data_IF_875856075239
#
_entry.id   IF_875856075239
#
_cell.length_a   1.000
_cell.length_b   1.000
_cell.length_c   1.000
_cell.angle_alpha   90.00
_cell.angle_beta   90.00
_cell.angle_gamma   90.00
#
_symmetry.space_group_name_H-M   'P 1'
#
loop_
_entity.id
_entity.type
_entity.pdbx_description
1 polymer ?
#
# COMPACT_ATOMS: atom_id res chain seq x y z
N UNK A 1 26.62 -22.23 -15.71
CA UNK A 1 25.76 -20.98 -15.09
C UNK A 1 25.19 -22.04 -13.99
N UNK A 2 24.26 -21.80 -14.50
CA UNK A 2 23.10 -22.06 -13.29
C UNK A 2 23.82 -23.58 -12.25
N UNK A 3 24.07 -24.47 -13.23
CA UNK A 3 25.01 -26.14 -12.51
C UNK A 3 26.01 -25.72 -11.97
N UNK A 4 26.93 -24.55 -12.04
CA UNK A 4 28.06 -24.01 -11.47
C UNK A 4 27.41 -23.64 -10.33
N UNK A 5 26.22 -22.73 -10.14
CA UNK A 5 25.87 -21.95 -8.66
C UNK A 5 25.12 -23.35 -7.82
N UNK A 6 24.63 -23.68 -8.46
CA UNK A 6 24.08 -25.42 -7.76
C UNK A 6 25.03 -25.96 -7.07
N UNK A 7 26.71 -26.43 -7.80
CA UNK A 7 27.18 -27.42 -7.55
C UNK A 7 28.25 -26.75 -7.01
N UNK A 8 28.49 -25.33 -6.49
CA UNK A 8 29.29 -24.45 -5.45
C UNK A 8 28.69 -24.42 -4.37
N UNK A 9 29.05 -25.03 -3.37
CA UNK A 9 28.47 -24.31 -1.90
C UNK A 9 29.10 -23.51 -1.27
N UNK A 10 29.91 -22.55 -2.02
CA UNK A 10 29.95 -21.17 -1.52
C UNK A 10 29.05 -19.83 -2.57
N UNK A 11 28.90 -20.55 -3.91
CA UNK A 11 27.66 -19.62 -4.72
C UNK A 11 26.57 -20.46 -4.58
N UNK A 12 26.39 -21.19 -4.16
CA UNK A 12 24.79 -21.31 -3.98
C UNK A 12 24.12 -20.91 -2.82
N UNK A 13 24.73 -19.64 -2.32
CA UNK A 13 23.99 -18.97 -0.53
C UNK A 13 24.73 -17.83 -1.21
N UNK A 14 25.04 -17.11 -2.31
CA UNK A 14 25.78 -15.75 -2.17
C UNK A 14 24.13 -15.04 -2.81
N UNK A 15 24.49 -13.16 -2.13
CA UNK A 15 23.71 -12.86 -2.22
C UNK A 15 22.97 -12.78 -3.46
N UNK A 16 23.24 -12.77 -4.60
CA UNK A 16 22.70 -13.06 -6.08
C UNK A 16 22.08 -14.23 -5.97
N UNK A 17 22.42 -14.93 -5.66
CA UNK A 17 21.77 -16.43 -5.07
C UNK A 17 19.75 -16.07 -4.38
N UNK A 18 20.62 -15.75 -3.26
CA UNK A 18 19.88 -15.11 -2.40
C UNK A 18 18.32 -14.33 -2.90
N UNK A 19 19.11 -13.47 -3.56
CA UNK A 19 17.88 -12.39 -4.28
C UNK A 19 17.34 -13.09 -5.57
N UNK A 20 18.14 -13.96 -6.03
CA UNK A 20 17.17 -14.64 -7.40
C UNK A 20 15.77 -15.72 -6.43
N UNK A 21 16.33 -16.80 -5.72
CA UNK A 21 15.38 -17.47 -5.22
C UNK A 21 14.65 -16.18 -4.26
N UNK A 22 14.47 -15.29 -3.44
CA UNK A 22 13.55 -14.02 -3.28
C UNK A 22 13.15 -13.85 -4.20
N UNK A 23 13.01 -13.31 -5.44
CA UNK A 23 12.16 -13.42 -6.51
C UNK A 23 11.37 -14.52 -7.34
N UNK A 24 12.14 -16.15 -6.79
CA UNK A 24 11.35 -16.81 -7.26
C UNK A 24 10.13 -17.24 -6.20
N UNK A 25 10.59 -17.15 -4.92
CA UNK A 25 9.21 -17.37 -4.34
C UNK A 25 8.38 -15.91 -4.38
N UNK A 26 8.35 -14.53 -5.31
CA UNK A 26 7.08 -13.90 -5.57
C UNK A 26 6.83 -13.91 -7.00
N UNK A 27 7.61 -14.53 -7.58
CA UNK A 27 6.95 -15.29 -9.04
C UNK A 27 6.39 -16.08 -8.81
N UNK A 28 6.53 -17.05 -8.00
CA UNK A 28 5.43 -18.38 -7.53
C UNK A 28 4.00 -18.01 -6.59
N UNK A 29 4.49 -17.00 -5.96
CA UNK A 29 3.24 -16.02 -5.27
C UNK A 29 2.42 -16.01 -5.96
N UNK A 30 3.04 -15.01 -7.05
CA UNK A 30 1.96 -13.85 -8.03
C UNK A 30 1.35 -14.92 -9.26
N UNK A 31 2.42 -16.07 -9.70
CA UNK A 31 2.34 -16.75 -11.03
C UNK A 31 2.24 -18.30 -10.93
N UNK A 32 2.92 -19.14 -9.98
CA UNK A 32 2.98 -20.48 -9.54
C UNK A 32 2.28 -21.22 -8.85
N UNK A 33 2.49 -22.64 -8.67
CA UNK A 33 2.11 -23.56 -7.79
C UNK A 33 2.43 -23.31 -6.50
N UNK A 34 0.96 -23.90 -5.83
CA UNK A 34 1.38 -23.61 -4.30
C UNK A 34 2.86 -24.55 -3.60
N UNK A 35 2.52 -25.42 -4.43
CA UNK A 35 4.27 -26.71 -4.60
C UNK A 35 5.06 -25.97 -5.09
N UNK A 36 5.35 -25.07 -6.16
CA UNK A 36 7.08 -24.21 -5.95
C UNK A 36 6.69 -23.17 -5.16
N UNK A 37 6.04 -22.84 -4.70
CA UNK A 37 5.34 -21.30 -3.59
C UNK A 37 6.53 -21.78 -2.43
N UNK A 38 6.27 -23.12 -1.90
CA UNK A 38 6.89 -23.73 -0.66
C UNK A 38 7.69 -24.41 -1.12
N UNK A 39 8.28 -24.99 -2.00
CA UNK A 39 9.64 -25.85 -2.29
C UNK A 39 10.57 -24.34 -2.49
N UNK A 40 10.46 -23.30 -3.07
CA UNK A 40 10.90 -22.38 -3.10
C UNK A 40 11.28 -21.35 -1.43
N UNK A 41 10.12 -21.44 -0.88
CA UNK A 41 10.47 -21.03 0.28
C UNK A 41 11.62 -21.95 1.30
N UNK A 42 11.14 -23.15 1.44
CA UNK A 42 11.98 -23.83 2.13
C UNK A 42 13.30 -23.84 1.91
N UNK A 43 13.46 -24.10 0.47
CA UNK A 43 14.98 -24.07 0.22
C UNK A 43 15.94 -22.33 0.73
N UNK A 44 14.81 -21.56 0.20
CA UNK A 44 15.69 -19.91 0.43
C UNK A 44 15.55 -20.03 1.92
N UNK A 45 15.06 -20.86 3.07
CA UNK A 45 15.33 -20.89 4.39
C UNK A 45 16.07 -21.61 5.03
N UNK A 46 16.49 -22.76 4.16
CA UNK A 46 17.92 -23.48 4.62
C UNK A 46 19.12 -22.37 3.40
N UNK A 47 19.24 -21.85 2.74
CA UNK A 47 20.32 -21.36 2.34
C UNK A 47 20.29 -20.14 3.13
N UNK A 48 19.54 -19.27 4.25
CA UNK A 48 19.64 -18.64 4.72
C UNK A 48 20.82 -19.00 6.00
N UNK A 49 19.72 -19.96 6.71
CA UNK A 49 20.89 -20.87 7.64
C UNK A 49 22.38 -21.25 7.24
N UNK A 50 22.16 -22.05 5.92
CA UNK A 50 23.97 -22.28 5.51
C UNK A 50 24.78 -20.74 5.47
N UNK A 51 24.14 -19.42 5.48
CA UNK A 51 24.58 -18.50 5.47
C UNK A 51 25.10 -18.14 6.88
N UNK A 52 24.63 -18.72 8.23
CA UNK A 52 25.05 -18.01 9.21
C UNK A 52 23.70 -17.56 9.80
N UNK A 53 22.66 -17.17 8.87
CA UNK A 53 21.67 -16.03 9.53
C UNK A 53 21.72 -15.31 8.70
N UNK A 54 20.17 -14.23 9.09
CA UNK A 54 20.52 -13.03 8.95
C UNK A 54 20.79 -11.83 8.33
N UNK A 55 21.53 -11.58 9.75
CA UNK A 55 23.07 -10.81 9.90
C UNK A 55 24.12 -11.11 8.84
N UNK A 56 24.16 -12.47 8.09
CA UNK A 56 25.61 -12.67 7.48
C UNK A 56 25.04 -12.70 5.96
N UNK A 57 24.29 -11.73 5.40
CA UNK A 57 23.32 -11.76 4.23
C UNK A 57 24.50 -9.85 4.00
N UNK A 58 25.21 -9.85 2.47
CA UNK A 58 25.38 -9.06 2.10
C UNK A 58 24.87 -7.53 2.10
N UNK A 59 25.43 -6.52 0.79
CA UNK A 59 24.71 -5.57 0.31
C UNK A 59 23.94 -4.48 1.69
N UNK A 60 24.90 -4.58 2.61
CA UNK A 60 24.90 -3.70 3.76
C UNK A 60 23.54 -4.21 4.66
N UNK A 61 23.01 -5.20 4.46
CA UNK A 61 22.20 -6.00 4.78
C UNK A 61 20.92 -5.84 3.86
N UNK A 62 20.66 -4.73 2.85
CA UNK A 62 20.01 -5.08 1.94
C UNK A 62 19.18 -6.35 1.52
N UNK A 63 20.06 -7.38 1.20
CA UNK A 63 19.49 -8.63 1.05
C UNK A 63 18.55 -9.11 2.71
N UNK A 64 19.07 -8.60 3.55
CA UNK A 64 17.94 -9.45 4.75
C UNK A 64 16.69 -8.62 4.91
N UNK A 65 16.89 -7.15 4.50
CA UNK A 65 16.08 -6.72 4.63
C UNK A 65 14.55 -7.22 3.98
N UNK A 66 15.23 -7.12 2.69
CA UNK A 66 13.83 -7.82 1.31
C UNK A 66 13.73 -8.94 1.69
N UNK A 67 14.37 -9.69 2.27
CA UNK A 67 14.05 -11.31 2.16
C UNK A 67 12.89 -11.46 3.58
N UNK A 68 13.37 -10.26 4.82
CA UNK A 68 12.48 -10.62 5.72
C UNK A 68 10.80 -9.94 5.45
N UNK A 69 10.95 -8.61 4.73
CA UNK A 69 10.37 -8.29 4.57
C UNK A 69 9.00 -8.68 3.52
N UNK A 70 9.80 -9.84 2.42
CA UNK A 70 8.76 -10.38 1.49
C UNK A 70 8.15 -11.34 2.31
N UNK A 71 8.76 -12.22 2.97
CA UNK A 71 8.29 -13.11 4.18
C UNK A 71 7.29 -12.64 4.76
N UNK A 72 7.15 -11.84 5.15
CA UNK A 72 6.19 -10.80 6.28
C UNK A 72 5.14 -10.17 5.30
N UNK A 73 5.65 -9.81 4.14
CA UNK A 73 3.88 -9.16 3.73
C UNK A 73 3.30 -10.16 3.10
N UNK A 74 3.78 -11.61 2.71
CA UNK A 74 2.76 -13.00 1.93
C UNK A 74 2.68 -13.15 2.97
N UNK A 75 3.19 -13.27 4.60
CA UNK A 75 2.25 -13.83 5.73
C UNK A 75 0.99 -13.05 6.20
N UNK A 76 1.27 -11.50 5.89
CA UNK A 76 0.30 -10.81 5.83
C UNK A 76 -0.91 -10.68 5.33
N UNK A 77 -0.71 -10.74 4.04
CA UNK A 77 -1.62 -10.97 2.53
C UNK A 77 -2.47 -12.14 2.59
N UNK A 78 -1.72 -13.07 3.59
CA UNK A 78 -2.91 -14.68 3.44
C UNK A 78 -2.93 -14.89 5.10
N UNK A 79 -2.84 -13.25 5.90
CA UNK A 79 -3.52 -14.03 7.35
C UNK A 79 -2.88 -15.06 7.93
N UNK A 80 -1.94 -16.01 7.60
CA UNK A 80 -0.97 -16.27 8.26
C UNK A 80 0.35 -16.09 9.15
N UNK A 81 1.17 -17.33 9.68
CA UNK A 81 2.43 -16.57 10.13
C UNK A 81 3.27 -16.61 9.41
N UNK A 82 4.04 -16.11 9.23
CA UNK A 82 5.70 -16.19 8.71
C UNK A 82 6.69 -17.01 8.65
N UNK A 83 7.52 -17.20 7.61
CA UNK A 83 8.38 -18.72 7.66
C UNK A 83 9.46 -18.13 8.36
N UNK A 84 10.53 -17.18 7.93
CA UNK A 84 11.63 -16.50 8.88
C UNK A 84 11.63 -15.06 9.37
N UNK A 85 10.50 -14.53 9.04
CA UNK A 85 10.04 -13.17 9.85
C UNK A 85 10.23 -12.97 11.47
N UNK A 86 10.51 -12.92 12.08
CA UNK A 86 10.29 -12.83 13.78
C UNK A 86 10.49 -14.55 14.00
N UNK A 87 10.98 -14.76 13.24
CA UNK A 87 11.78 -16.46 13.73
C UNK A 87 12.46 -16.99 14.49
N UNK A 88 13.00 -17.49 14.98
CA UNK A 88 14.52 -17.55 16.29
C UNK A 88 15.29 -18.27 14.98
N UNK A 89 16.33 -18.09 14.73
CA UNK A 89 17.30 -17.69 13.99
C UNK A 89 17.45 -16.68 12.84
N UNK A 90 16.63 -16.12 12.50
CA UNK A 90 16.38 -15.20 11.55
C UNK A 90 16.42 -13.78 11.55
N UNK A 91 17.10 -13.79 12.86
CA UNK A 91 16.66 -12.20 13.72
C UNK A 91 17.62 -11.48 12.77
N UNK A 92 17.64 -10.16 12.37
CA UNK A 92 17.90 -9.04 11.98
C UNK A 92 17.95 -7.51 12.34
N UNK A 93 18.93 -7.33 12.83
CA UNK A 93 19.18 -5.69 13.53
C UNK A 93 20.09 -5.00 12.74
N UNK A 94 19.45 -3.58 11.88
CA UNK A 94 19.87 -2.62 11.49
C UNK A 94 20.55 -1.84 12.14
N UNK A 95 21.64 -1.56 12.47
CA UNK A 95 22.84 -0.78 12.93
C UNK A 95 22.07 1.07 12.55
N UNK A 96 21.84 0.58 12.05
CA UNK A 96 21.54 2.43 11.37
C UNK A 96 19.73 2.82 11.82
N UNK A 97 20.04 3.41 12.48
CA UNK A 97 18.57 3.63 12.97
C UNK A 97 18.69 4.98 12.14
N UNK A 98 17.73 5.67 11.26
CA UNK A 98 17.03 6.86 10.55
C UNK A 98 15.95 7.19 11.10
N UNK A 99 16.18 8.59 11.26
CA UNK A 99 15.00 9.37 11.94
C UNK A 99 13.74 9.16 11.11
N UNK A 100 12.57 9.55 12.29
CA UNK A 100 11.15 8.98 11.62
C UNK A 100 11.08 10.25 9.94
N UNK A 101 10.63 9.21 9.33
CA UNK A 101 10.22 10.15 8.22
C UNK A 101 8.60 10.22 8.38
N UNK A 102 8.03 11.14 8.03
CA UNK A 102 6.90 11.96 8.33
C UNK A 102 5.82 11.05 7.25
N UNK A 103 6.08 10.75 6.24
CA UNK A 103 5.18 9.83 4.90
C UNK A 103 5.43 8.28 5.52
N UNK A 104 6.19 8.25 6.31
CA UNK A 104 6.25 6.43 7.05
C UNK A 104 5.03 6.40 8.44
N UNK A 105 4.29 7.57 8.69
CA UNK A 105 3.75 7.76 9.66
C UNK A 105 2.22 6.63 9.47
N UNK A 106 2.48 5.87 10.66
CA UNK A 106 1.16 4.68 10.40
C UNK A 106 0.27 4.37 11.62
N UNK A 107 -1.11 4.15 11.55
CA UNK A 107 -1.74 3.86 12.77
C UNK A 107 -0.99 2.53 13.25
N UNK A 108 -0.22 1.84 12.30
CA UNK A 108 0.34 0.55 13.41
C UNK A 108 1.29 1.46 13.89
N UNK A 109 2.03 2.33 13.86
CA UNK A 109 2.93 3.11 14.89
C UNK A 109 2.37 4.17 16.30
N UNK A 110 2.69 3.68 16.99
CA UNK A 110 2.46 3.86 17.89
C UNK A 110 3.06 5.15 19.00
N UNK A 111 4.31 5.35 18.54
CA UNK A 111 4.92 5.83 19.14
C UNK A 111 5.25 7.43 18.45
N UNK A 112 4.38 7.55 17.69
CA UNK A 112 4.71 8.41 16.65
C UNK A 112 3.57 9.54 17.06
N UNK A 113 3.99 10.81 16.89
CA UNK A 113 2.95 11.89 16.81
C UNK A 113 1.82 12.19 16.23
N UNK A 114 0.71 12.53 16.66
CA UNK A 114 -1.18 12.12 16.15
C UNK A 114 -1.29 12.88 14.55
N UNK A 115 -1.57 12.53 13.70
CA UNK A 115 -2.06 12.87 12.93
C UNK A 115 -2.76 14.03 12.31
N UNK A 116 -3.92 14.73 13.72
CA UNK A 116 -3.79 15.83 13.83
C UNK A 116 -3.26 16.90 14.10
N UNK A 117 -1.88 16.94 13.88
CA UNK A 117 -1.17 17.85 14.50
C UNK A 117 -0.99 19.13 13.45
N UNK A 118 -1.03 20.42 13.90
CA UNK A 118 -1.39 21.50 12.61
C UNK A 118 -0.17 21.84 11.68
N UNK A 119 1.35 21.14 12.48
CA UNK A 119 2.24 21.43 11.85
C UNK A 119 2.98 19.82 10.94
N UNK A 120 1.76 19.42 10.87
CA UNK A 120 2.36 17.72 10.06
C UNK A 120 2.37 18.14 8.73
N UNK A 121 3.60 17.79 8.11
CA UNK A 121 3.62 17.97 6.07
C UNK A 121 2.73 16.70 5.44
N UNK A 122 1.95 16.14 6.42
CA UNK A 122 1.09 14.92 5.19
C UNK A 122 -0.02 15.72 4.47
N UNK A 123 -0.26 16.97 5.12
CA UNK A 123 -1.46 17.82 4.51
C UNK A 123 -2.90 16.87 4.33
N UNK A 124 -2.99 16.04 5.31
CA UNK A 124 -4.20 15.33 5.55
C UNK A 124 -5.80 15.98 5.74
N UNK A 125 -6.69 16.29 5.50
CA UNK A 125 -7.81 16.99 5.62
C UNK A 125 -8.29 16.54 7.20
N UNK A 126 -8.93 17.21 7.64
CA UNK A 126 -9.10 17.43 9.47
C UNK A 126 -9.68 15.61 9.65
N UNK A 127 -10.70 15.42 9.20
CA UNK A 127 -11.73 14.12 9.78
C UNK A 127 -10.38 13.32 9.18
N UNK A 128 -9.74 13.13 8.22
CA UNK A 128 -8.70 12.13 7.96
C UNK A 128 -7.74 12.03 8.95
N UNK A 129 -7.35 12.85 9.55
CA UNK A 129 -6.10 12.55 10.42
C UNK A 129 -6.94 12.02 12.11
N UNK A 130 -8.20 12.64 12.04
CA UNK A 130 -9.16 12.08 13.45
C UNK A 130 -9.45 10.72 13.38
N UNK A 131 -9.35 10.24 12.17
CA UNK A 131 -10.01 9.03 11.66
C UNK A 131 -8.80 7.95 12.30
N UNK A 132 -7.72 8.49 11.43
CA UNK A 132 -6.45 7.82 11.92
C UNK A 132 -5.76 7.76 13.25
N UNK A 133 -6.20 8.90 13.88
CA UNK A 133 -5.52 8.96 15.46
C UNK A 133 -6.26 7.68 15.84
N UNK A 134 -7.62 7.87 16.05
CA UNK A 134 -9.17 6.86 16.70
C UNK A 134 -8.59 5.06 16.43
N UNK A 135 -8.08 5.34 14.75
CA UNK A 135 -8.01 3.56 14.56
C UNK A 135 -6.35 3.17 15.07
N UNK A 136 -5.56 4.54 15.26
CA UNK A 136 -3.84 4.04 15.82
C UNK A 136 -4.50 3.57 17.53
N UNK A 137 -5.60 4.40 18.33
CA UNK A 137 -5.66 4.30 19.48
C UNK A 137 -5.93 2.66 19.72
N UNK A 138 -7.03 1.87 18.77
CA UNK A 138 -7.60 1.47 18.47
C UNK A 138 -6.80 -0.21 18.06
N UNK A 139 -5.77 0.36 17.56
CA UNK A 139 -4.96 -0.84 16.82
C UNK A 139 -3.96 -1.24 18.04
N UNK A 140 -3.77 0.05 18.59
CA UNK A 140 -2.83 0.02 20.01
C UNK A 140 -3.10 -0.77 21.21
N UNK A 141 -4.69 -0.54 21.22
CA UNK A 141 -5.39 -1.40 22.76
C UNK A 141 -5.40 -2.95 22.09
N UNK A 142 -5.66 -3.13 20.74
CA UNK A 142 -5.86 -4.75 20.61
C UNK A 142 -4.32 -5.18 20.53
N UNK A 143 -3.02 -4.19 20.31
CA UNK A 143 -1.13 -4.30 20.35
C UNK A 143 -0.93 -5.19 22.03
N UNK A 144 -1.75 -4.25 22.72
CA UNK A 144 -1.49 -4.30 24.09
C UNK A 144 -2.21 -5.64 25.05
N UNK A 145 -3.18 -6.34 24.26
CA UNK A 145 -3.36 -7.16 25.12
C UNK A 145 -2.49 -7.87 24.97
N UNK A 146 -2.55 -8.61 26.92
CA UNK A 146 -1.51 -10.09 27.06
C UNK A 146 -2.87 -11.10 25.92
N UNK A 147 -1.81 -12.61 25.84
CA UNK A 147 -1.93 -13.62 24.97
C UNK A 147 -2.98 -14.37 25.73
N UNK A 148 -3.08 -14.09 26.99
CA UNK A 148 -3.99 -14.77 28.28
C UNK A 148 -5.13 -13.64 28.62
N UNK A 149 -5.12 -12.63 27.61
CA UNK A 149 -6.06 -11.58 28.07
C UNK A 149 -7.31 -12.50 28.47
N UNK A 150 -8.07 -12.12 29.59
CA UNK A 150 -9.35 -12.18 29.93
C UNK A 150 -10.60 -11.65 29.41
N UNK A 151 -11.45 -12.01 29.18
CA UNK A 151 -12.98 -11.62 28.59
C UNK A 151 -12.60 -10.37 28.70
N UNK A 152 -12.69 -9.71 29.95
CA UNK A 152 -13.17 -7.95 30.59
C UNK A 152 -12.04 -7.01 29.18
N UNK A 153 -10.72 -7.81 29.14
CA UNK A 153 -9.93 -6.58 28.36
C UNK A 153 -10.73 -7.04 26.68
N UNK A 154 -10.77 -7.93 26.61
CA UNK A 154 -11.18 -8.44 25.40
C UNK A 154 -12.78 -7.08 24.91
N UNK A 155 -13.53 -7.76 26.16
CA UNK A 155 -14.91 -6.66 26.15
C UNK A 155 -14.48 -4.95 25.57
N UNK A 156 -13.60 -4.78 26.43
CA UNK A 156 -12.77 -2.74 26.17
C UNK A 156 -12.32 -2.85 25.09
N UNK A 157 -11.99 -3.97 24.41
CA UNK A 157 -10.99 -3.77 22.93
C UNK A 157 -12.40 -3.18 21.90
N UNK A 158 -13.33 -4.73 22.12
CA UNK A 158 -14.55 -4.41 21.51
C UNK A 158 -15.99 -3.09 21.47
N UNK A 159 -15.33 -2.64 22.60
CA UNK A 159 -16.01 -1.85 23.41
C UNK A 159 -15.17 -0.16 22.45
N UNK A 160 -14.48 0.00 22.20
CA UNK A 160 -13.78 0.52 21.65
C UNK A 160 -13.68 0.44 20.19
N UNK A 161 -13.98 -0.65 19.33
CA UNK A 161 -13.92 -1.22 18.00
C UNK A 161 -15.26 -0.26 18.09
N UNK A 162 -16.43 -0.73 18.70
CA UNK A 162 -17.87 -0.55 18.42
C UNK A 162 -17.79 1.14 18.10
N UNK A 163 -17.07 2.04 19.15
CA UNK A 163 -17.47 3.18 19.30
C UNK A 163 -16.78 4.00 18.01
N UNK A 164 -15.39 3.44 17.78
CA UNK A 164 -15.01 4.25 16.41
C UNK A 164 -15.72 3.89 15.12
N UNK A 165 -16.54 2.78 15.62
CA UNK A 165 -17.65 1.90 14.08
C UNK A 165 -18.55 3.30 13.87
N UNK A 166 -19.15 3.49 15.43
CA UNK A 166 -20.46 4.84 15.54
C UNK A 166 -19.62 5.93 15.20
N UNK A 167 -18.62 6.51 15.16
CA UNK A 167 -18.25 7.58 14.80
C UNK A 167 -18.24 7.65 13.14
N UNK A 168 -17.18 6.68 12.79
CA UNK A 168 -17.02 6.55 11.26
C UNK A 168 -18.34 6.69 10.23
N UNK A 169 -19.77 5.96 11.25
CA UNK A 169 -21.18 5.78 10.23
C UNK A 169 -21.89 7.25 10.90
N UNK A 170 -21.56 8.41 11.54
CA UNK A 170 -21.80 9.81 11.49
C UNK A 170 -21.05 10.48 10.77
N UNK A 171 -19.96 9.95 9.86
CA UNK A 171 -19.24 10.73 9.58
C UNK A 171 -19.71 11.01 7.77
N UNK A 172 -19.34 12.38 6.97
CA UNK A 172 -19.86 12.19 5.65
C UNK A 172 -19.11 11.45 4.79
N UNK A 173 -19.79 10.48 3.90
CA UNK A 173 -19.34 9.76 3.07
C UNK A 173 -18.06 9.99 1.71
N UNK A 174 -17.69 11.34 1.72
CA UNK A 174 -16.88 12.40 1.17
C UNK A 174 -16.74 13.50 2.01
N UNK A 175 -15.46 14.43 1.76
CA UNK A 175 -15.11 15.26 1.99
C UNK A 175 -14.33 16.18 0.81
N UNK A 176 -14.33 17.40 1.03
CA UNK A 176 -13.75 18.13 -0.45
C UNK A 176 -12.36 18.50 0.16
N UNK A 177 -11.36 18.47 -0.99
CA UNK A 177 -10.39 18.92 -0.83
C UNK A 177 -9.77 19.98 -0.41
N UNK A 178 -9.49 20.28 0.91
CA UNK A 178 -9.10 21.59 0.67
C UNK A 178 -8.11 21.98 -0.19
N UNK A 179 -8.70 23.20 -1.04
CA UNK A 179 -7.98 24.08 -2.01
C UNK A 179 -6.99 24.69 -1.52
N UNK A 180 -5.30 25.32 -1.99
CA UNK A 180 -4.18 25.85 -1.09
C UNK A 180 -4.58 26.92 -1.11
N UNK A 181 -5.89 27.96 -1.52
CA UNK A 181 -6.73 29.31 -1.46
C UNK A 181 -6.11 30.33 -0.43
N UNK A 182 -5.18 29.74 0.20
CA UNK A 182 -4.71 30.76 2.03
C UNK A 182 -3.34 30.60 2.17
N UNK A 183 -2.03 30.25 1.33
CA UNK A 183 -1.24 29.39 1.67
C UNK A 183 0.59 30.21 0.70
N UNK A 184 -0.20 31.54 -0.38
CA UNK A 184 0.70 31.95 -1.03
C UNK A 184 2.21 33.01 -0.29
N UNK A 185 1.88 32.70 1.12
CA UNK A 185 2.77 33.25 1.57
C UNK A 185 4.13 32.92 2.57
N UNK A 186 4.16 31.81 2.17
CA UNK A 186 5.41 31.13 2.59
C UNK A 186 6.82 30.89 1.24
N UNK A 187 7.85 31.34 2.23
CA UNK A 187 8.89 31.53 1.37
C UNK A 187 9.69 30.14 0.97
N UNK A 188 9.57 30.37 -0.49
CA UNK A 188 10.30 28.71 -1.12
C UNK A 188 11.62 28.93 -0.82
N UNK A 189 11.85 27.68 0.29
CA UNK A 189 13.41 27.51 0.47
C UNK A 189 13.57 26.24 -0.50
N UNK A 190 14.62 26.62 -1.85
CA UNK A 190 14.99 26.23 -3.22
C UNK A 190 15.64 25.44 -2.78
N UNK A 191 15.49 23.97 -2.41
CA UNK A 191 16.62 22.59 -2.21
C UNK A 191 17.06 22.27 -3.65
N UNK A 192 18.34 22.60 -3.47
CA UNK A 192 19.22 22.31 -4.70
C UNK A 192 19.29 21.08 -5.29
N UNK A 193 18.84 21.17 -6.54
CA UNK A 193 19.10 20.12 -7.45
C UNK A 193 20.12 20.39 -8.36
N UNK A 194 21.60 19.09 -7.94
CA UNK A 194 23.02 19.38 -8.36
C UNK A 194 22.51 19.00 -9.67
N UNK A 195 22.48 19.79 -11.00
CA UNK A 195 22.82 20.14 -12.51
C UNK A 195 23.60 20.45 -12.80
N UNK A 196 24.01 19.47 -13.52
CA UNK A 196 26.20 18.95 -14.09
C UNK A 196 26.07 20.50 -15.16
N UNK A 197 27.03 20.99 -15.30
CA UNK A 197 27.39 22.30 -15.71
C UNK A 197 27.57 21.66 -17.19
N UNK A 198 27.33 22.69 -18.34
CA UNK A 198 27.92 22.76 -19.78
C UNK A 198 26.82 23.60 -20.38
N UNK A 199 26.99 24.61 -21.14
CA UNK A 199 28.24 25.88 -21.10
C UNK A 199 27.03 26.67 -22.34
N UNK A 200 27.41 27.70 -21.86
CA UNK A 200 27.47 28.98 -23.03
C UNK A 200 26.06 29.25 -24.05
N UNK A 201 25.19 30.05 -24.10
CA UNK A 201 25.56 32.12 -23.54
C UNK A 201 24.76 32.67 -24.32
N UNK A 202 24.64 33.82 -23.53
CA UNK A 202 24.10 35.15 -24.16
C UNK A 202 22.28 35.60 -24.17
N UNK A 203 22.42 36.84 -23.02
CA UNK A 203 21.65 38.11 -23.84
C UNK A 203 20.23 38.09 -23.72
N UNK A 204 19.70 38.79 -22.52
CA UNK A 204 19.01 39.98 -22.07
C UNK A 204 17.56 40.30 -22.98
N UNK A 205 16.42 40.75 -22.88
CA UNK A 205 15.49 41.56 -22.95
C UNK A 205 14.43 41.65 -21.60
N UNK A 206 14.63 42.86 -21.33
CA UNK A 206 13.17 43.63 -20.51
C UNK A 206 12.27 44.07 -21.72
N UNK A 207 10.85 43.56 -21.20
CA UNK A 207 9.72 44.99 -21.26
C UNK A 207 8.45 44.08 -20.69
N UNK A 208 8.34 45.41 -19.84
CA UNK A 208 6.90 45.25 -18.68
C UNK A 208 5.94 45.99 -19.98
N UNK A 209 4.52 45.78 -19.60
CA UNK A 209 3.62 46.86 -19.22
C UNK A 209 1.89 45.74 -18.89
N UNK A 210 1.55 46.06 -17.58
CA UNK A 210 0.08 46.10 -17.84
C UNK A 210 -0.87 45.19 -18.50
N UNK A 211 -1.44 44.34 -17.69
CA UNK A 211 -2.99 43.97 -18.14
C UNK A 211 -3.78 43.91 -16.86
N UNK A 212 -4.79 44.70 -17.72
CA UNK A 212 -5.59 44.90 -16.21
C UNK A 212 -6.58 43.51 -15.69
N UNK A 213 -6.74 43.98 -14.28
CA UNK A 213 -7.22 42.85 -13.32
C UNK A 213 -9.05 42.65 -13.37
N UNK A 214 -8.95 41.42 -14.09
CA UNK A 214 -10.25 41.27 -14.24
C UNK A 214 -10.92 40.23 -13.27
N UNK A 215 -11.22 40.35 -11.80
CA UNK A 215 -11.50 39.77 -11.04
C UNK A 215 -12.42 38.91 -12.02
N UNK A 216 -12.62 37.65 -12.65
CA UNK A 216 -13.53 36.79 -13.36
C UNK A 216 -13.95 35.87 -12.20
N UNK A 217 -14.45 36.10 -11.16
CA UNK A 217 -15.41 35.36 -10.16
C UNK A 217 -15.85 33.97 -10.98
N UNK A 218 -14.66 33.44 -11.31
CA UNK A 218 -14.82 32.23 -11.38
C UNK A 218 -16.13 31.33 -10.40
N UNK A 219 -17.43 31.10 -10.91
CA UNK A 219 -18.22 30.23 -9.87
C UNK A 219 -17.87 29.09 -9.58
N UNK A 220 -17.71 28.78 -8.57
CA UNK A 220 -17.54 27.51 -7.34
C UNK A 220 -17.60 26.21 -8.44
N UNK A 221 -16.50 25.87 -9.62
CA UNK A 221 -15.80 24.76 -10.03
C UNK A 221 -16.18 23.20 -8.60
N UNK A 222 -16.83 23.04 -8.09
CA UNK A 222 -17.15 22.07 -7.02
C UNK A 222 -15.46 21.07 -6.79
N UNK A 223 -15.22 21.54 -5.76
CA UNK A 223 -13.71 21.32 -5.32
C UNK A 223 -13.75 19.78 -5.00
N UNK A 224 -13.03 18.84 -5.85
CA UNK A 224 -13.00 17.30 -5.88
C UNK A 224 -12.83 16.59 -4.67
N UNK A 225 -13.53 15.48 -4.46
CA UNK A 225 -13.48 14.86 -3.30
C UNK A 225 -12.42 14.43 -2.76
N UNK A 226 -12.23 14.20 -1.65
CA UNK A 226 -10.80 13.89 -0.84
C UNK A 226 -10.60 12.50 -0.60
N UNK A 227 -10.30 11.77 -2.19
CA UNK A 227 -10.22 10.45 -2.39
C UNK A 227 -9.16 9.60 -1.56
N UNK A 228 -8.43 10.46 -0.32
CA UNK A 228 -7.72 9.49 0.95
C UNK A 228 -8.70 9.63 2.12
N UNK A 229 -9.29 10.43 2.43
CA UNK A 229 -10.41 10.19 3.48
C UNK A 229 -11.30 9.55 2.58
N UNK A 230 -11.91 9.82 1.75
CA UNK A 230 -13.05 8.28 1.41
C UNK A 230 -11.67 6.28 1.84
N UNK A 231 -10.97 7.19 1.12
CA UNK A 231 -9.96 5.17 1.20
C UNK A 231 -9.54 4.96 2.72
N UNK A 232 -9.56 6.10 3.92
CA UNK A 232 -9.07 5.94 5.06
C UNK A 232 -10.62 5.52 5.61
N UNK A 233 -11.38 6.22 5.76
CA UNK A 233 -12.57 5.95 6.12
C UNK A 233 -13.03 4.83 6.10
N UNK A 234 -13.37 4.37 4.89
CA UNK A 234 -13.41 2.94 4.31
C UNK A 234 -12.60 1.51 5.35
N UNK A 235 -11.37 1.96 4.76
CA UNK A 235 -10.27 0.88 5.44
C UNK A 235 -10.09 0.76 6.79
N UNK A 236 -10.54 1.95 7.76
CA UNK A 236 -10.91 2.03 9.07
C UNK A 236 -12.45 1.51 9.89
N UNK A 237 -13.18 1.23 8.87
CA UNK A 237 -14.71 0.45 9.33
C UNK A 237 -14.48 -0.98 8.61
N UNK A 238 -13.25 -1.23 8.17
CA UNK A 238 -12.87 -2.93 8.01
C UNK A 238 -12.16 -3.37 8.97
N UNK A 239 -11.60 -2.46 9.49
CA UNK A 239 -10.68 -2.46 10.83
C UNK A 239 -11.28 -2.70 12.13
N UNK A 240 -12.54 -1.55 12.09
CA UNK A 240 -13.13 -1.84 13.23
C UNK A 240 -14.31 -2.88 13.47
N UNK A 241 -14.71 -3.03 12.56
CA UNK A 241 -15.53 -4.43 12.48
C UNK A 241 -14.76 -5.82 12.27
N UNK A 242 -13.61 -5.81 12.03
CA UNK A 242 -13.35 -7.11 11.93
C UNK A 242 -12.38 -6.96 13.90
N UNK A 243 -12.13 -6.31 14.16
CA UNK A 243 -11.80 -6.09 15.92
C UNK A 243 -12.98 -6.18 16.32
N UNK A 244 -14.14 -5.19 16.29
CA UNK A 244 -15.57 -5.80 16.86
C UNK A 244 -15.91 -7.26 16.91
N UNK A 245 -16.00 -7.81 15.95
CA UNK A 245 -16.30 -9.44 15.53
C UNK A 245 -15.13 -10.60 16.12
N UNK A 246 -14.08 -10.03 15.97
CA UNK A 246 -12.80 -10.66 16.23
C UNK A 246 -12.62 -11.49 15.03
N UNK A 247 -12.54 -11.10 13.60
CA UNK A 247 -12.42 -11.88 12.60
C UNK A 247 -11.24 -11.30 12.03
N UNK A 248 -10.93 -11.98 11.03
CA UNK A 248 -9.97 -11.94 9.65
C UNK A 248 -10.90 -10.96 9.01
N UNK A 249 -9.93 -9.65 8.46
CA UNK A 249 -10.34 -9.11 7.54
C UNK A 249 -10.71 -9.03 6.41
N UNK A 250 -10.74 -10.20 5.46
CA UNK A 250 -11.18 -11.17 4.22
C UNK A 250 -12.67 -11.73 5.07
N UNK A 251 -12.85 -11.66 6.22
CA UNK A 251 -13.99 -12.58 6.60
C UNK A 251 -15.27 -11.71 6.85
N UNK A 252 -14.96 -9.91 7.25
CA UNK A 252 -15.67 -9.17 7.73
C UNK A 252 -15.14 -7.73 6.23
N UNK A 253 -14.36 -7.94 5.31
CA UNK A 253 -14.63 -7.37 3.88
C UNK A 253 -14.89 -7.87 3.07
N UNK A 254 -16.27 -7.21 2.33
CA UNK A 254 -16.66 -8.13 1.05
C UNK A 254 -16.06 -7.10 -0.20
N UNK A 255 -16.26 -8.20 -1.34
CA UNK A 255 -15.12 -7.55 -2.64
C UNK A 255 -15.48 -6.63 -3.00
N UNK A 256 -17.27 -6.03 -2.97
CA UNK A 256 -17.79 -4.85 -3.30
C UNK A 256 -16.93 -3.60 -2.13
N UNK A 257 -16.68 -3.75 -0.97
CA UNK A 257 -15.73 -2.90 -0.25
C UNK A 257 -14.71 -3.00 -0.85
N UNK A 258 -13.79 -4.10 -1.03
CA UNK A 258 -12.63 -4.31 -1.17
C UNK A 258 -12.56 -3.51 -2.57
N UNK A 259 -13.62 -3.45 -3.73
CA UNK A 259 -13.04 -2.56 -4.77
C UNK A 259 -13.08 -1.11 -4.45
N UNK A 260 -14.29 -0.99 -4.11
CA UNK A 260 -14.59 0.44 -3.76
C UNK A 260 -13.42 1.00 -2.87
N UNK A 261 -12.33 0.43 -2.07
CA UNK A 261 -11.13 1.29 -1.51
C UNK A 261 -9.70 0.94 -2.43
N UNK A 262 -10.08 -0.10 -3.52
CA UNK A 262 -8.96 0.29 -3.96
C UNK A 262 -9.24 1.37 -5.46
N UNK A 263 -10.29 0.94 -5.81
CA UNK A 263 -10.86 1.98 -6.93
C UNK A 263 -10.76 3.11 -6.55
N UNK A 264 -11.00 4.02 -4.96
CA UNK A 264 -10.53 5.18 -4.58
C UNK A 264 -9.00 5.75 -4.50
N UNK A 265 -8.79 4.43 -3.54
CA UNK A 265 -6.94 4.71 -3.53
C UNK A 265 -6.55 4.86 -5.25
N UNK A 266 -6.64 4.00 -6.57
CA UNK A 266 -6.34 4.46 -7.17
C UNK A 266 -6.81 6.21 -7.91
N UNK A 267 -7.73 6.40 -7.84
CA UNK A 267 -8.42 7.74 -7.74
C UNK A 267 -7.18 8.98 -7.77
N UNK A 268 -6.94 8.34 -6.27
CA UNK A 268 -5.56 9.34 -5.12
C UNK A 268 -4.59 9.62 -5.81
N UNK A 269 -4.13 8.71 -6.38
CA UNK A 269 -3.13 8.82 -7.25
C UNK A 269 -1.74 7.87 -6.67
N UNK A 270 -0.76 7.26 -7.27
CA UNK A 270 0.18 6.62 -6.38
C UNK A 270 1.22 7.67 -6.19
N UNK A 271 1.82 8.72 -6.69
CA UNK A 271 1.94 10.18 -6.19
C UNK A 271 1.91 10.47 -4.57
N UNK A 272 0.45 10.49 -4.51
CA UNK A 272 -0.32 11.10 -3.26
C UNK A 272 0.24 9.90 -2.22
N UNK A 273 0.07 8.72 -2.55
CA UNK A 273 0.33 7.77 -1.80
C UNK A 273 1.71 7.44 -1.39
N UNK A 274 2.53 7.85 -2.13
CA UNK A 274 4.04 7.58 -2.10
C UNK A 274 4.33 8.50 -0.67
N UNK A 275 3.85 9.91 -0.87
CA UNK A 275 3.73 10.98 0.45
C UNK A 275 3.31 10.43 1.61
N UNK A 276 2.26 9.23 1.54
CA UNK A 276 1.41 8.66 2.39
C UNK A 276 1.82 7.10 2.66
N UNK A 277 3.47 6.60 2.28
CA UNK A 277 3.50 5.68 2.57
C UNK A 277 3.26 4.93 4.08
N UNK A 278 3.25 4.73 5.09
CA UNK A 278 2.47 4.64 5.93
C UNK A 278 1.38 4.46 6.32
N UNK A 279 0.64 4.99 6.01
CA UNK A 279 -1.26 4.92 5.60
C UNK A 279 -1.19 4.09 4.40
N UNK A 280 -0.40 4.00 3.36
CA UNK A 280 -0.70 3.06 2.65
C UNK A 280 -0.49 1.71 2.87
N UNK A 281 0.69 1.43 3.58
CA UNK A 281 0.86 -0.07 4.02
C UNK A 281 -0.35 -0.21 4.57
N UNK A 282 -0.44 0.22 6.39
CA UNK A 282 -1.77 0.45 6.68
C UNK A 282 -2.62 -0.22 5.84
N UNK A 283 -3.41 0.48 4.67
CA UNK A 283 -4.65 0.32 3.63
C UNK A 283 -4.49 -1.18 3.24
N UNK A 284 -3.21 -0.96 2.72
CA UNK A 284 -2.81 -2.28 1.64
C UNK A 284 -3.14 -3.93 2.93
N UNK A 285 -2.09 -3.96 4.00
CA UNK A 285 -2.79 -4.57 4.79
C UNK A 285 -4.15 -5.33 5.21
N UNK A 286 -5.05 -4.08 5.47
CA UNK A 286 -6.25 -4.41 5.66
C UNK A 286 -6.94 -5.12 4.27
N UNK A 287 -6.81 -4.93 2.94
CA UNK A 287 -7.43 -5.37 1.60
C UNK A 287 -6.63 -7.13 1.80
N UNK A 288 -5.29 -7.07 2.10
CA UNK A 288 -4.56 -8.22 1.85
C UNK A 288 -5.39 -9.16 1.29
N UNK A 289 -5.36 -10.02 2.44
CA UNK A 289 -6.40 -11.17 3.24
C UNK A 289 -7.59 -11.42 2.18
N UNK A 290 -8.36 -10.37 1.55
CA UNK A 290 -9.64 -10.64 0.64
C UNK A 290 -8.96 -10.64 -0.88
N UNK A 291 -7.62 -9.83 -1.41
CA UNK A 291 -7.10 -9.79 -2.40
C UNK A 291 -7.13 -10.82 -3.35
N UNK A 292 -6.83 -12.02 -2.84
CA UNK A 292 -6.85 -13.28 -3.52
C UNK A 292 -8.15 -14.03 -4.76
N UNK A 293 -8.41 -13.40 -4.19
CA UNK A 293 -10.35 -13.72 -4.71
C UNK A 293 -10.82 -13.04 -5.81
N UNK A 294 -10.17 -11.81 -6.13
CA UNK A 294 -10.14 -10.45 -6.74
C UNK A 294 -9.42 -10.43 -8.19
N UNK A 295 -9.58 -10.24 -9.48
CA UNK A 295 -8.66 -9.40 -10.79
C UNK A 295 -7.72 -8.42 -9.94
N UNK A 296 -7.54 -7.91 -9.01
CA UNK A 296 -6.59 -6.72 -8.43
C UNK A 296 -5.61 -7.43 -7.52
N UNK A 297 -5.79 -8.95 -7.35
CA UNK A 297 -4.91 -9.36 -6.16
C UNK A 297 -3.37 -9.28 -6.41
N UNK A 298 -3.07 -9.29 -7.85
CA UNK A 298 -1.23 -9.15 -8.82
C UNK A 298 -0.96 -7.50 -8.06
N UNK A 299 -1.41 -6.41 -8.47
CA UNK A 299 -1.40 -5.56 -8.31
C UNK A 299 -1.67 -4.95 -7.00
N UNK A 300 -2.51 -5.04 -6.18
CA UNK A 300 -2.52 -5.32 -4.65
C UNK A 300 -1.29 -6.20 -3.75
N UNK A 301 -0.80 -6.90 -4.54
CA UNK A 301 0.51 -7.85 -3.56
C UNK A 301 1.63 -7.25 -4.47
N UNK A 302 1.66 -6.85 -5.34
CA UNK A 302 2.92 -6.15 -6.39
C UNK A 302 3.46 -4.53 -5.21
N UNK A 303 2.01 -4.07 -5.14
CA UNK A 303 2.31 -2.44 -4.39
C UNK A 303 2.81 -2.95 -3.22
N UNK A 304 2.13 -4.16 -2.14
CA UNK A 304 2.48 -4.10 -0.74
C UNK A 304 3.84 -4.33 -0.87
N UNK A 305 4.32 -5.33 -1.65
CA UNK A 305 5.46 -5.91 -1.62
C UNK A 305 6.29 -4.91 -1.92
N UNK A 306 6.30 -3.59 -2.78
CA UNK A 306 6.69 -2.67 -3.05
C UNK A 306 6.87 -1.25 -2.21
N UNK A 307 5.72 -1.15 -1.71
CA UNK A 307 5.95 -0.20 -0.46
C UNK A 307 6.44 -1.03 0.70
N UNK A 308 6.30 -1.77 1.12
CA UNK A 308 7.35 -2.24 2.33
C UNK A 308 8.89 -2.22 1.74
N UNK A 309 9.13 -2.78 0.73
CA UNK A 309 10.45 -2.56 0.22
C UNK A 309 11.18 -1.35 0.20
N UNK A 310 10.51 -0.19 -0.04
CA UNK A 310 10.80 1.00 -0.51
C UNK A 310 10.77 1.54 1.43
N UNK A 311 9.88 1.13 1.68
CA UNK A 311 9.45 1.65 3.42
C UNK A 311 11.21 0.86 4.46
N UNK A 312 11.26 -0.25 3.97
CA UNK A 312 12.38 -0.91 4.50
C UNK A 312 13.72 -0.57 4.44
N UNK A 313 14.21 -0.49 3.10
CA UNK A 313 15.56 0.50 2.04
C UNK A 313 15.66 1.75 2.94
N UNK A 314 14.51 2.30 3.25
CA UNK A 314 15.05 4.05 3.47
C UNK A 314 15.23 3.79 5.34
N UNK A 315 13.99 3.02 6.00
CA UNK A 315 13.79 2.92 7.44
C UNK A 315 13.35 1.36 7.81
N UNK A 316 14.08 0.77 7.98
CA UNK A 316 14.44 -0.48 8.68
C UNK A 316 13.63 -0.50 9.88
N UNK A 317 13.45 0.04 10.69
CA UNK A 317 13.03 -0.35 11.95
C UNK A 317 10.98 0.59 12.07
N UNK A 318 11.05 1.13 11.19
CA UNK A 318 9.44 1.60 10.98
C UNK A 318 9.16 0.31 10.17
N UNK A 319 9.60 -0.11 9.12
CA UNK A 319 8.80 -0.84 8.08
C UNK A 319 8.48 -2.31 8.83
N UNK A 320 9.71 -2.98 9.53
CA UNK A 320 9.44 -4.38 10.57
C UNK A 320 8.78 -3.98 11.72
N UNK A 321 8.59 -2.73 12.75
CA UNK A 321 7.66 -2.47 13.60
C UNK A 321 5.97 -2.41 12.82
N UNK A 322 5.96 -1.80 11.63
CA UNK A 322 4.38 -2.19 11.50
C UNK A 322 4.42 -3.44 10.53
N UNK A 323 5.23 -4.39 10.24
CA UNK A 323 4.95 -5.81 9.70
C UNK A 323 4.72 -6.55 11.23
N UNK A 324 5.25 -6.27 12.27
CA UNK A 324 5.20 -7.28 13.65
C UNK A 324 3.76 -6.77 13.97
N UNK A 325 3.55 -5.47 14.38
CA UNK A 325 2.24 -4.88 14.66
C UNK A 325 0.96 -5.61 13.81
N UNK A 326 1.28 -5.48 12.88
CA UNK A 326 0.10 -5.98 11.75
C UNK A 326 0.26 -7.30 11.99
N UNK A 327 1.01 -8.08 12.03
CA UNK A 327 1.17 -9.86 12.15
C UNK A 327 0.95 -10.20 13.58
N UNK A 328 1.05 -9.76 15.12
CA UNK A 328 0.60 -9.52 16.13
C UNK A 328 -1.21 -9.21 15.98
N UNK A 329 -1.74 -8.35 15.42
CA UNK A 329 -3.12 -8.04 15.59
C UNK A 329 -3.92 -9.31 14.58
N UNK A 330 -3.35 -9.38 13.66
CA UNK A 330 -4.21 -10.24 12.77
C UNK A 330 -3.86 -11.83 13.02
N UNK A 331 -3.02 -12.30 14.30
CA UNK A 331 -3.00 -13.46 14.56
C UNK A 331 -3.69 -13.52 16.14
N UNK A 332 -4.18 -12.21 15.95
CA UNK A 332 -5.51 -11.89 17.77
C UNK A 332 -6.66 -12.34 16.91
N UNK A 333 -6.74 -11.88 15.94
CA UNK A 333 -8.15 -11.71 14.92
C UNK A 333 -8.78 -12.93 14.04
N UNK A 334 -7.69 -13.96 14.41
CA UNK A 334 -7.60 -15.52 13.86
C UNK A 334 -8.09 -16.32 15.01
N UNK A 335 -8.35 -15.75 15.97
CA UNK A 335 -8.77 -16.21 17.67
C UNK A 335 -8.44 -17.72 17.86
N UNK A 336 -7.45 -17.89 17.48
CA UNK A 336 -6.23 -19.73 17.60
C UNK A 336 -7.05 -20.40 16.56
N UNK A 337 -7.35 -19.57 15.93
CA UNK A 337 -8.27 -20.80 14.34
C UNK A 337 -6.18 -20.81 13.43
N UNK A 338 -5.94 -22.23 13.15
CA UNK A 338 -4.95 -22.55 12.65
C UNK A 338 -4.56 -21.30 11.11
N UNK A 339 -3.35 -21.33 11.30
CA UNK A 339 -2.70 -20.33 9.86
C UNK A 339 -2.02 -20.98 8.95
N UNK A 340 -1.97 -22.38 9.22
CA UNK A 340 -1.73 -22.80 7.98
C UNK A 340 -2.15 -24.73 8.32
N UNK A 341 -2.48 -25.23 7.22
CA UNK A 341 -2.55 -26.74 7.25
C UNK A 341 -1.64 -27.73 8.30
N UNK A 342 -1.60 -28.89 8.74
CA UNK A 342 -0.79 -29.81 9.92
C UNK A 342 0.47 -30.09 8.84
N UNK A 343 1.73 -30.04 8.97
CA UNK A 343 2.67 -30.16 8.43
C UNK A 343 3.02 -29.20 7.45
N UNK A 344 2.17 -28.11 6.92
CA UNK A 344 2.93 -27.19 6.16
C UNK A 344 3.45 -26.25 6.39
N UNK A 345 4.45 -25.98 5.43
CA UNK A 345 5.92 -24.93 5.79
C UNK A 345 5.15 -23.64 6.04
N UNK A 346 4.08 -23.11 4.89
CA UNK A 346 3.40 -21.73 5.08
C UNK A 346 1.92 -22.14 4.74
N UNK A 347 0.96 -21.06 5.30
CA UNK A 347 -0.45 -21.07 4.95
C UNK A 347 -1.07 -20.17 3.66
N UNK A 348 0.77 -19.40 3.54
CA UNK A 348 0.48 -19.42 2.13
C UNK A 348 0.59 -19.96 0.69
N UNK A 349 -0.34 -19.69 -0.27
CA UNK A 349 -0.46 -20.56 -1.60
C UNK A 349 0.04 -19.56 -2.73
N UNK A 350 0.08 -20.23 -3.76
CA UNK A 350 0.81 -19.71 -4.93
C UNK A 350 -0.50 -18.92 -6.10
N UNK A 351 0.03 -18.45 -6.91
CA UNK A 351 -1.04 -18.16 -8.02
C UNK A 351 -1.60 -18.31 -8.71
N UNK A 352 -1.61 -19.90 -8.59
CA UNK A 352 -2.59 -20.95 -9.65
C UNK A 352 -3.90 -20.50 -9.66
N UNK A 353 -4.91 -20.37 -8.94
CA UNK A 353 -6.19 -20.05 -8.65
C UNK A 353 -6.16 -18.82 -9.35
N UNK A 354 -5.67 -17.80 -9.13
CA UNK A 354 -6.08 -16.50 -9.93
C UNK A 354 -5.72 -16.50 -11.38
N UNK A 355 -4.62 -17.36 -11.66
CA UNK A 355 -4.59 -17.60 -12.85
C UNK A 355 -5.68 -18.40 -13.73
N UNK A 356 -6.54 -19.53 -12.70
CA UNK A 356 -6.89 -20.47 -13.92
C UNK A 356 -8.43 -19.39 -13.45
N UNK A 357 -8.83 -18.75 -12.40
CA UNK A 357 -9.61 -17.93 -12.90
C UNK A 357 -9.57 -16.75 -13.56
N UNK A 358 -8.38 -15.81 -13.57
CA UNK A 358 -8.52 -14.91 -14.11
C UNK A 358 -7.25 -14.69 -15.45
N UNK A 359 -7.10 -15.45 -15.78
CA UNK A 359 -5.94 -15.87 -16.69
C UNK A 359 -4.51 -14.87 -16.49
N UNK A 360 -3.31 -15.17 -17.18
CA UNK A 360 -2.14 -14.50 -17.27
C UNK A 360 -2.47 -13.05 -17.28
N UNK A 361 -3.00 -12.38 -18.14
CA UNK A 361 -3.50 -10.79 -18.49
C UNK A 361 -4.23 -9.83 -18.25
N UNK A 362 -4.44 -8.80 -17.60
CA UNK A 362 -5.75 -8.01 -18.37
C UNK A 362 -5.89 -7.89 -19.88
N UNK A 363 -6.95 -8.70 -19.92
CA UNK A 363 -7.84 -8.64 -21.20
C UNK A 363 -8.98 -7.36 -20.57
N UNK A 364 -8.66 -6.50 -21.97
CA UNK A 364 -9.57 -5.54 -22.21
C UNK A 364 -10.74 -5.00 -21.27
N UNK A 365 -10.25 -5.24 -19.90
CA UNK A 365 -11.36 -4.56 -18.68
C UNK A 365 -10.15 -3.58 -17.52
N UNK A 366 -9.61 -2.76 -18.13
CA UNK A 366 -8.79 -1.74 -17.68
C UNK A 366 -10.32 -0.77 -17.15
N UNK A 367 -10.10 -0.87 -15.89
CA UNK A 367 -11.39 -0.03 -15.20
C UNK A 367 -11.93 1.44 -15.91
N UNK A 368 -13.46 1.40 -16.62
CA UNK A 368 -13.89 2.83 -16.85
C UNK A 368 -13.78 2.99 -15.38
N UNK A 369 -12.62 3.80 -15.03
CA UNK A 369 -12.24 4.82 -14.19
C UNK A 369 -13.92 5.90 -14.07
N UNK A 370 -14.39 5.87 -13.69
CA UNK A 370 -15.43 7.67 -13.38
C UNK A 370 -14.43 8.53 -14.01
N UNK A 371 -14.09 8.88 -15.63
CA UNK A 371 -13.48 9.96 -15.90
C UNK A 371 -14.41 11.47 -15.81
N UNK A 372 -13.96 11.73 -14.48
CA UNK A 372 -14.40 13.29 -14.17
C UNK A 372 -13.73 14.35 -15.20
N UNK A 373 -13.11 13.94 -16.37
CA UNK A 373 -12.36 14.86 -17.11
C UNK A 373 -13.05 15.10 -18.18
N UNK A 374 -14.47 14.73 -18.39
CA UNK A 374 -15.08 15.55 -19.74
C UNK A 374 -16.73 15.67 -19.51
N UNK A 375 -17.22 16.26 -18.38
CA UNK A 375 -18.34 16.95 -18.82
C UNK A 375 -18.29 18.35 -18.34
N UNK A 376 -17.77 18.98 -19.52
CA UNK A 376 -17.68 20.20 -20.10
C UNK A 376 -17.02 20.73 -21.06
N UNK A 377 -17.38 20.16 -22.63
CA UNK A 377 -17.28 20.84 -23.85
C UNK A 377 -19.28 20.53 -24.61
N UNK A 378 -19.65 21.78 -24.52
CA UNK A 378 -21.13 21.87 -25.16
C UNK A 378 -20.74 21.21 -27.01
N UNK A 379 -21.80 20.53 -27.30
CA UNK A 379 -21.72 19.89 -28.70
C UNK A 379 -22.01 20.53 -29.48
N UNK A 380 -20.75 21.59 -30.53
CA UNK A 380 -21.01 22.05 -31.98
C UNK A 380 -21.70 20.82 -32.29
N UNK A 381 -22.73 21.23 -33.04
CA UNK A 381 -23.50 20.63 -33.90
C UNK A 381 -22.27 21.02 -35.19
N UNK A 382 -22.44 19.74 -36.14
CA UNK A 382 -22.32 19.82 -37.28
C UNK A 382 -23.44 19.71 -38.03
N UNK A 383 -23.93 20.58 -38.73
CA UNK A 383 -25.31 20.59 -39.89
C UNK A 383 -24.96 20.21 -40.87
N UNK A 384 -25.51 18.52 -40.91
CA UNK A 384 -25.93 18.12 -42.18
C UNK A 384 -27.22 18.65 -43.25
N UNK A 385 -26.58 19.42 -43.77
CA UNK A 385 -27.90 20.06 -44.95
C UNK A 385 -27.42 18.92 -46.56
N UNK A 386 -28.74 18.03 -46.51
CA UNK A 386 -28.81 17.00 -47.26
C UNK A 386 -29.12 17.99 -48.75
N UNK A 387 -29.02 17.79 -49.71
CA UNK A 387 -29.98 17.35 -50.73
C UNK A 387 -29.56 17.02 -51.89
N UNK A 388 -29.38 15.92 -52.45
CA UNK A 388 -29.79 15.77 -54.30
C UNK A 388 -29.53 16.32 -55.46
N UNK A 389 -28.84 15.08 -56.44
CA UNK A 389 -29.38 15.63 -57.45
C UNK A 389 -28.95 14.37 -58.53
N UNK A 390 -29.25 13.72 -58.94
CA UNK A 390 -28.76 12.71 -60.16
C UNK A 390 -28.27 13.11 -61.33
N UNK A 391 -27.59 12.47 -62.11
CA UNK A 391 -27.71 11.86 -63.53
C UNK A 391 -26.51 12.00 -64.24
N UNK A 392 -25.83 11.34 -65.22
CA UNK A 392 -25.09 10.87 -66.33
C UNK A 392 -24.32 12.13 -67.05
N UNK A 393 -23.32 11.82 -67.74
CA UNK A 393 -23.27 11.23 -69.28
C UNK A 393 -21.97 11.44 -69.29
N UNK A 394 -21.64 10.28 -69.92
CA UNK A 394 -19.98 9.80 -71.02
C UNK A 394 -19.19 11.17 -71.10
N UNK A 395 -17.98 10.87 -70.85
CA UNK A 395 -17.46 10.31 -72.32
C UNK A 395 -15.83 10.25 -71.43
#
# INVERSE_FOLDING_TARGET
MLNEYISSPTLCTGDSAILAVTQLILTSWYWSSTEELHAHMSGFRKMIQLRGGCRDLGMEGCTSKIALLNDAVIALCHNTDPVIFGQPGFEYDDPFHAPLQVNFNSPLLFNCPPFLIPSSSLRLHKRTAEILDGTRVLMQAVYDLPEDAGIAKVHEVSSLAASLLSFLNQLPDQVLLESNGDRDNAPVFTGQKRKRVGGEDTIVSSKKSHGASLVTTRSSTEDPPDMVYVTVRLTAVVWARAILERLPTKDVCTEAEFIRIWSMAWAAGLDKWSSLSGIYAWMTIAIGPLCHTTIHARMVKTLTVTTFTYMGTENWHVASEIATVALKIQAWLRAGKESKPQGALSGAFGGEKGIETFGFAFKENTMDLPDHRYESQPHEEEDDDDDDEQSAWAS
#
